data_IF_298894234624
#
_entry.id   IF_298894234624
#
_cell.length_a   1.000
_cell.length_b   1.000
_cell.length_c   1.000
_cell.angle_alpha   90.00
_cell.angle_beta   90.00
_cell.angle_gamma   90.00
#
_symmetry.space_group_name_H-M   'P 1'
#
loop_
_entity.id
_entity.type
_entity.pdbx_description
1 polymer ?
#
# COMPACT_ATOMS: atom_id res chain seq x y z
N UNK A 1 59.17 -30.39 -10.73
CA UNK A 1 57.90 -30.90 -9.62
C UNK A 1 57.13 -30.33 -8.80
N UNK A 2 56.41 -30.32 -8.82
CA UNK A 2 55.09 -29.12 -8.45
C UNK A 2 55.15 -28.11 -6.83
N UNK A 3 54.31 -27.57 -7.27
CA UNK A 3 53.42 -27.01 -5.58
C UNK A 3 53.91 -26.04 -4.69
N UNK A 4 52.90 -24.85 -4.58
CA UNK A 4 51.51 -24.37 -5.10
C UNK A 4 51.52 -23.26 -4.45
N UNK A 5 51.87 -21.85 -5.00
CA UNK A 5 51.23 -20.54 -5.00
C UNK A 5 49.91 -20.64 -5.27
N UNK A 6 49.05 -20.48 -4.18
CA UNK A 6 47.41 -20.59 -4.09
C UNK A 6 47.38 -18.27 -4.25
N UNK A 7 47.43 -18.35 -5.19
CA UNK A 7 45.85 -16.98 -5.23
C UNK A 7 45.17 -16.61 -4.34
N UNK A 8 45.67 -15.01 -3.89
CA UNK A 8 44.27 -14.83 -3.15
C UNK A 8 43.78 -13.17 -3.43
N UNK A 9 43.89 -13.47 -5.04
CA UNK A 9 43.35 -12.56 -5.80
C UNK A 9 41.60 -12.53 -5.85
N UNK A 10 40.94 -12.67 -4.80
CA UNK A 10 39.61 -12.37 -4.98
C UNK A 10 38.66 -12.05 -3.83
N UNK A 11 38.92 -10.48 -3.58
CA UNK A 11 38.62 -9.58 -2.84
C UNK A 11 37.70 -8.59 -3.83
N UNK A 12 36.33 -7.98 -4.09
CA UNK A 12 35.86 -6.80 -4.97
C UNK A 12 36.04 -5.87 -4.23
N UNK A 13 36.84 -4.75 -4.77
CA UNK A 13 36.67 -3.75 -4.68
C UNK A 13 35.97 -2.46 -4.38
N UNK A 14 36.07 -2.30 -3.34
CA UNK A 14 34.89 -1.18 -2.55
C UNK A 14 34.80 0.08 -3.59
N UNK A 15 33.61 0.41 -3.95
CA UNK A 15 33.79 1.33 -5.10
C UNK A 15 33.86 2.74 -4.10
N UNK A 16 35.21 3.76 -4.57
CA UNK A 16 35.37 4.98 -3.66
C UNK A 16 34.64 5.94 -2.97
N UNK A 17 33.22 5.86 -2.63
CA UNK A 17 32.46 6.78 -2.35
C UNK A 17 31.46 6.43 -1.26
N UNK A 18 31.47 5.21 -0.57
CA UNK A 18 30.94 4.73 0.40
C UNK A 18 30.81 5.34 1.70
N UNK A 19 29.78 5.55 2.25
CA UNK A 19 29.52 5.78 3.79
C UNK A 19 29.18 4.65 4.78
N UNK A 20 29.27 4.78 5.43
CA UNK A 20 28.55 3.81 6.53
C UNK A 20 27.37 3.78 7.16
N UNK A 21 26.59 3.81 7.71
CA UNK A 21 24.97 4.61 8.44
C UNK A 21 25.42 4.26 9.78
N UNK A 22 25.46 5.48 10.83
CA UNK A 22 25.98 5.21 12.06
C UNK A 22 24.99 4.55 12.97
N UNK A 23 24.16 4.03 12.35
CA UNK A 23 22.74 3.64 12.70
C UNK A 23 23.16 2.11 12.61
N UNK A 24 23.42 1.65 12.25
CA UNK A 24 23.43 0.05 11.57
C UNK A 24 24.98 -0.44 10.61
N UNK A 25 25.48 0.30 10.78
CA UNK A 25 27.16 0.48 9.89
C UNK A 25 27.39 -0.57 8.98
N UNK A 26 25.86 -0.39 7.90
CA UNK A 26 26.05 -0.75 6.49
C UNK A 26 26.60 0.35 5.77
N UNK A 27 27.38 -0.19 5.22
CA UNK A 27 27.30 0.93 3.55
C UNK A 27 26.77 1.00 2.62
N UNK A 28 26.66 2.51 2.45
CA UNK A 28 25.82 2.89 1.25
C UNK A 28 26.69 4.23 0.73
N UNK A 29 25.87 4.29 -0.47
CA UNK A 29 26.62 5.79 -1.41
C UNK A 29 25.79 6.90 -0.83
N UNK A 30 27.14 7.90 -1.06
CA UNK A 30 26.98 9.08 -0.57
C UNK A 30 25.80 9.97 -0.48
N UNK A 31 24.51 9.57 -1.55
CA UNK A 31 23.06 9.92 -1.82
C UNK A 31 22.23 9.31 -1.02
N UNK A 32 22.43 7.82 -1.44
CA UNK A 32 21.57 7.32 -0.79
C UNK A 32 21.58 6.66 0.43
N UNK A 33 22.80 7.35 2.13
CA UNK A 33 22.58 7.42 2.78
C UNK A 33 21.94 8.54 3.54
N UNK A 34 21.59 9.66 3.04
CA UNK A 34 20.48 10.56 3.39
C UNK A 34 18.95 10.40 3.77
N UNK A 35 18.95 8.85 2.82
CA UNK A 35 17.43 8.43 2.86
C UNK A 35 17.67 7.66 3.57
N UNK A 36 18.60 6.65 4.09
CA UNK A 36 18.78 5.46 4.56
C UNK A 36 18.42 6.11 6.15
N UNK A 37 19.76 6.76 6.49
CA UNK A 37 19.72 7.06 8.10
C UNK A 37 18.50 7.33 8.44
N UNK A 38 17.64 8.55 8.15
CA UNK A 38 16.60 8.62 8.96
C UNK A 38 14.90 7.60 9.22
N UNK A 39 15.14 6.48 8.11
CA UNK A 39 14.31 5.09 8.26
C UNK A 39 15.56 4.38 8.95
N UNK A 40 16.58 4.32 9.21
CA UNK A 40 17.26 3.33 9.91
C UNK A 40 16.92 3.93 11.35
N UNK A 41 17.34 5.02 11.30
CA UNK A 41 16.78 5.54 12.92
C UNK A 41 15.21 5.41 13.17
N UNK A 42 14.05 5.85 12.36
CA UNK A 42 13.24 5.73 13.04
C UNK A 42 12.32 3.93 13.25
N UNK A 43 13.05 3.03 12.29
CA UNK A 43 13.44 1.64 12.77
C UNK A 43 13.33 1.27 14.10
N UNK A 44 15.10 1.86 14.42
CA UNK A 44 15.84 1.49 15.60
C UNK A 44 14.60 1.74 17.10
N UNK A 45 14.36 2.91 16.59
CA UNK A 45 13.27 4.11 17.81
C UNK A 45 12.24 3.00 17.92
N UNK A 46 11.41 2.82 17.02
CA UNK A 46 10.46 1.80 16.90
C UNK A 46 10.38 0.30 17.16
N UNK A 47 11.50 -0.19 17.32
CA UNK A 47 12.09 -1.40 17.86
C UNK A 47 12.66 -1.55 19.59
N UNK A 48 12.74 -0.02 19.53
CA UNK A 48 13.07 -0.18 21.42
C UNK A 48 11.72 0.61 22.10
N UNK A 49 10.32 0.85 21.51
CA UNK A 49 9.68 0.86 21.79
C UNK A 49 8.54 -0.77 21.96
N UNK A 50 8.67 -1.26 21.53
CA UNK A 50 8.57 -2.34 21.56
C UNK A 50 8.95 -3.57 22.55
N UNK A 51 10.81 -2.97 22.80
CA UNK A 51 11.62 -3.75 23.99
C UNK A 51 11.46 -3.00 25.37
N UNK A 52 11.80 -3.94 26.39
CA UNK A 52 11.67 -3.40 27.55
C UNK A 52 13.06 -2.38 27.84
N UNK A 53 12.95 -1.99 28.97
CA UNK A 53 13.72 -0.50 29.57
C UNK A 53 15.36 -1.11 28.99
N UNK A 54 15.91 -2.59 29.47
CA UNK A 54 16.94 -2.58 29.78
C UNK A 54 17.25 -3.25 28.55
N UNK A 55 16.72 -3.83 27.62
CA UNK A 55 17.29 -3.90 26.18
C UNK A 55 16.88 -3.42 25.42
N UNK A 56 16.60 -2.34 25.64
CA UNK A 56 16.69 -0.78 24.02
C UNK A 56 18.17 -0.37 24.02
N UNK A 57 18.70 -0.55 22.66
CA UNK A 57 19.65 -0.15 22.12
C UNK A 57 19.70 1.80 21.77
N UNK A 58 20.71 1.62 22.20
CA UNK A 58 21.07 2.94 22.52
C UNK A 58 21.73 3.96 21.57
N UNK A 59 21.11 4.88 21.09
CA UNK A 59 21.88 5.36 19.75
C UNK A 59 23.29 6.01 19.84
N UNK A 60 24.26 5.82 19.22
CA UNK A 60 25.72 6.51 19.34
C UNK A 60 25.36 7.64 19.64
N UNK A 61 26.75 8.29 20.69
CA UNK A 61 26.22 9.57 20.98
C UNK A 61 27.06 10.80 20.51
N UNK A 62 27.02 10.55 19.21
CA UNK A 62 27.78 12.03 18.26
C UNK A 62 26.18 12.66 17.79
N UNK A 63 26.27 14.07 18.57
CA UNK A 63 25.78 15.28 18.07
C UNK A 63 23.82 15.30 18.59
N UNK A 64 23.99 15.26 20.06
CA UNK A 64 22.65 15.75 20.81
C UNK A 64 22.34 16.95 20.20
N UNK A 65 23.03 17.78 19.68
CA UNK A 65 22.55 18.78 19.35
C UNK A 65 21.64 19.22 17.52
N UNK A 66 22.02 18.00 16.85
CA UNK A 66 21.24 18.00 15.46
C UNK A 66 19.77 17.41 15.63
N UNK A 67 19.71 17.04 16.49
CA UNK A 67 18.36 16.17 16.56
C UNK A 67 17.27 16.96 17.05
N UNK A 68 16.92 18.31 17.55
CA UNK A 68 15.60 18.89 16.88
C UNK A 68 15.52 19.51 15.13
N UNK A 69 16.11 18.99 14.13
CA UNK A 69 15.58 19.61 13.17
C UNK A 69 15.25 18.67 12.34
N UNK A 70 15.40 17.52 12.91
CA UNK A 70 14.76 16.36 12.16
C UNK A 70 13.60 15.75 12.75
N UNK A 71 12.75 16.84 13.29
CA UNK A 71 11.41 15.90 14.08
C UNK A 71 10.63 15.96 12.83
N UNK A 72 10.31 15.18 11.98
CA UNK A 72 9.02 14.89 10.70
C UNK A 72 8.29 15.47 11.66
N UNK A 73 7.06 15.94 11.52
CA UNK A 73 5.84 16.16 11.99
C UNK A 73 5.22 15.06 12.05
N UNK A 74 4.73 14.40 13.49
CA UNK A 74 4.56 12.77 13.71
C UNK A 74 2.71 13.05 13.43
N UNK A 75 2.44 13.34 12.17
CA UNK A 75 1.02 12.89 12.06
C UNK A 75 0.50 12.04 12.53
N UNK A 76 0.01 11.84 13.74
CA UNK A 76 -0.48 10.78 14.47
C UNK A 76 -1.86 10.55 13.81
N UNK A 77 -2.19 11.51 13.08
CA UNK A 77 -3.95 11.03 12.49
C UNK A 77 -3.30 10.01 11.24
N UNK A 78 -3.36 8.80 10.86
CA UNK A 78 -3.89 7.65 10.07
C UNK A 78 -3.62 8.35 8.50
N UNK A 79 -3.13 8.19 7.62
CA UNK A 79 -3.60 9.00 6.13
C UNK A 79 -5.32 8.44 6.43
N UNK A 80 -6.14 9.23 6.14
CA UNK A 80 -7.52 8.81 5.71
C UNK A 80 -7.60 8.59 4.40
N UNK A 81 -8.18 7.50 4.07
CA UNK A 81 -8.44 6.76 2.74
C UNK A 81 -9.46 6.05 2.93
N UNK A 82 -9.80 6.44 1.73
CA UNK A 82 -11.35 5.84 1.08
C UNK A 82 -11.13 4.91 -0.23
N UNK A 83 -12.05 3.66 -0.29
CA UNK A 83 -12.17 2.80 -0.91
C UNK A 83 -12.45 3.65 -2.45
N UNK A 84 -12.56 3.16 -3.63
CA UNK A 84 -12.48 3.57 -4.48
C UNK A 84 -14.11 2.59 -5.17
N UNK A 85 -15.51 3.19 -5.05
CA UNK A 85 -17.00 2.59 -5.04
C UNK A 85 -16.47 1.78 -6.49
N UNK A 86 -15.98 2.05 -7.55
CA UNK A 86 -15.73 0.61 -8.67
C UNK A 86 -14.84 -0.45 -8.18
N UNK A 87 -13.56 -0.19 -8.02
CA UNK A 87 -12.87 -1.30 -7.79
C UNK A 87 -12.29 -2.04 -5.96
N UNK A 88 -12.99 -1.08 -5.20
CA UNK A 88 -12.68 -1.75 -3.71
C UNK A 88 -11.04 -1.06 -3.27
N UNK A 89 -10.34 -0.73 -4.19
CA UNK A 89 -8.72 -0.21 -3.57
C UNK A 89 -9.40 1.27 -3.21
N UNK A 90 -8.17 1.14 -1.46
CA UNK A 90 -7.80 2.07 -1.00
C UNK A 90 -6.90 3.27 -1.20
N UNK A 91 -7.15 4.45 -1.39
CA UNK A 91 -6.61 5.26 -2.04
C UNK A 91 -6.93 6.76 -1.10
N UNK A 92 -5.71 7.35 -0.81
CA UNK A 92 -5.76 8.81 -0.42
C UNK A 92 -6.85 9.66 -0.62
N UNK A 93 -7.48 10.49 0.09
CA UNK A 93 -8.50 11.62 -0.62
C UNK A 93 -7.94 12.34 -1.58
N UNK A 94 -6.62 12.49 -1.59
CA UNK A 94 -5.81 13.40 -2.54
C UNK A 94 -5.89 12.77 -4.02
N UNK A 95 -5.67 11.53 -3.79
CA UNK A 95 -5.49 10.06 -5.09
C UNK A 95 -6.86 9.98 -5.63
N UNK A 96 -8.12 9.93 -4.79
CA UNK A 96 -8.77 9.46 -5.45
C UNK A 96 -9.66 9.99 -6.25
N UNK A 97 -9.39 11.25 -6.03
CA UNK A 97 -10.17 12.35 -7.22
C UNK A 97 -9.57 11.82 -8.52
N UNK A 98 -8.02 11.67 -8.95
CA UNK A 98 -7.64 11.67 -9.99
C UNK A 98 -7.90 9.78 -10.65
N UNK A 99 -7.88 8.75 -9.20
CA UNK A 99 -7.85 7.37 -9.78
C UNK A 99 -9.40 7.19 -10.02
N UNK A 100 -10.71 7.83 -9.83
CA UNK A 100 -12.10 7.89 -9.94
C UNK A 100 -12.27 7.24 -11.94
N UNK A 101 -12.10 8.61 -12.41
CA UNK A 101 -12.45 9.33 -13.74
C UNK A 101 -11.49 8.01 -14.45
N UNK A 102 -10.17 7.70 -13.96
CA UNK A 102 -9.94 6.35 -14.33
C UNK A 102 -10.33 5.41 -14.55
N UNK A 103 -10.55 5.01 -13.14
CA UNK A 103 -11.23 3.63 -13.13
C UNK A 103 -12.84 3.48 -13.72
N UNK A 104 -13.44 5.05 -13.83
CA UNK A 104 -14.66 4.80 -15.01
C UNK A 104 -14.73 4.66 -16.48
N UNK A 105 -13.60 5.27 -16.83
CA UNK A 105 -13.04 4.50 -18.21
C UNK A 105 -12.42 3.55 -18.30
N UNK A 106 -12.00 2.93 -17.01
CA UNK A 106 -11.78 1.45 -17.42
C UNK A 106 -12.93 0.21 -17.47
N UNK A 107 -13.56 0.80 -16.63
CA UNK A 107 -15.31 0.46 -16.28
C UNK A 107 -16.32 0.39 -17.56
N UNK A 108 -16.29 1.27 -18.14
CA UNK A 108 -16.90 1.67 -19.20
C UNK A 108 -16.34 0.10 -20.07
N UNK A 109 -15.29 0.99 -21.11
CA UNK A 109 -14.59 -0.27 -21.87
C UNK A 109 -14.42 -1.42 -21.38
N UNK A 110 -14.88 -1.64 -20.51
CA UNK A 110 -15.21 -3.64 -20.04
C UNK A 110 -16.50 -3.54 -19.63
N UNK A 111 -17.49 -3.00 -19.63
CA UNK A 111 -19.06 -3.36 -19.63
C UNK A 111 -19.41 -3.07 -21.35
N UNK A 112 -18.79 -2.32 -22.05
CA UNK A 112 -18.63 -2.65 -23.76
C UNK A 112 -18.52 -3.99 -24.29
N UNK A 113 -17.48 -4.50 -23.22
CA UNK A 113 -17.28 -5.68 -24.24
C UNK A 113 -17.96 -6.99 -23.37
N UNK A 114 -19.08 -6.36 -22.72
CA UNK A 114 -20.23 -7.46 -22.45
C UNK A 114 -21.44 -7.62 -23.50
N UNK A 115 -21.89 -8.74 -23.78
CA UNK A 115 -22.77 -8.96 -24.16
C UNK A 115 -24.23 -8.17 -24.22
N UNK A 116 -25.11 -7.31 -24.80
CA UNK A 116 -25.53 -5.83 -24.31
C UNK A 116 -26.76 -6.80 -23.25
N UNK A 117 -26.80 -8.02 -22.95
CA UNK A 117 -28.04 -8.46 -21.97
C UNK A 117 -27.10 -8.53 -20.55
N UNK A 118 -26.01 -8.48 -20.88
CA UNK A 118 -24.80 -8.27 -19.23
C UNK A 118 -24.33 -7.05 -18.80
N UNK A 119 -24.37 -5.93 -20.08
CA UNK A 119 -24.19 -4.67 -19.89
C UNK A 119 -24.52 -4.34 -18.94
N UNK A 120 -24.30 -3.37 -17.62
CA UNK A 120 -24.33 -2.66 -16.52
C UNK A 120 -24.99 -1.13 -16.72
N UNK A 121 -25.45 -0.47 -16.02
CA UNK A 121 -25.69 0.93 -15.95
C UNK A 121 -24.52 1.69 -15.43
N UNK A 122 -24.18 2.64 -15.63
CA UNK A 122 -23.05 3.49 -15.10
C UNK A 122 -23.28 3.62 -13.61
N UNK A 123 -22.58 3.48 -12.96
CA UNK A 123 -22.35 3.81 -11.53
C UNK A 123 -22.35 5.26 -11.47
N UNK A 124 -23.40 5.50 -10.44
CA UNK A 124 -23.69 7.17 -10.12
C UNK A 124 -22.36 7.18 -8.82
N UNK A 125 -21.85 8.25 -8.80
CA UNK A 125 -20.55 8.84 -8.26
C UNK A 125 -21.35 9.09 -6.68
N UNK A 126 -21.41 8.62 -5.80
CA UNK A 126 -21.84 9.02 -4.57
C UNK A 126 -21.24 10.53 -3.80
N UNK A 127 -22.50 11.24 -3.61
CA UNK A 127 -22.18 12.76 -3.15
C UNK A 127 -21.47 12.89 -1.74
N UNK A 128 -20.55 13.62 -1.70
CA UNK A 128 -19.79 13.65 -0.12
C UNK A 128 -20.90 14.10 0.39
N UNK A 129 -21.73 13.75 1.20
CA UNK A 129 -22.14 14.59 2.33
C UNK A 129 -21.62 15.21 3.19
N UNK A 130 -21.85 16.17 3.58
CA UNK A 130 -21.05 17.42 4.74
C UNK A 130 -22.04 17.06 5.65
N UNK A 131 -21.18 16.28 7.08
CA UNK A 131 -22.27 16.15 8.15
C UNK A 131 -22.78 17.91 8.53
N UNK A 132 -23.37 17.51 9.79
CA UNK A 132 -24.57 18.45 10.42
C UNK A 132 -23.53 20.14 10.98
N UNK A 133 -22.39 19.55 11.11
CA UNK A 133 -21.27 20.53 11.41
C UNK A 133 -20.44 21.35 10.60
N UNK A 134 -20.30 20.93 9.29
CA UNK A 134 -19.84 20.91 8.27
C UNK A 134 -18.59 19.95 7.98
N UNK A 135 -18.20 19.09 8.88
CA UNK A 135 -17.20 18.46 8.99
C UNK A 135 -17.53 16.91 7.64
N UNK A 136 -16.93 16.81 6.96
CA UNK A 136 -17.00 15.35 6.04
C UNK A 136 -17.11 14.37 7.03
N UNK A 137 -17.88 13.84 7.78
CA UNK A 137 -17.98 11.96 8.32
C UNK A 137 -17.05 11.10 7.47
N UNK A 138 -16.16 10.68 7.47
CA UNK A 138 -14.87 10.06 6.89
C UNK A 138 -15.96 8.29 6.81
N UNK A 139 -16.20 8.20 7.66
CA UNK A 139 -16.47 6.68 7.89
C UNK A 139 -17.89 6.18 7.58
N UNK A 140 -18.66 7.01 7.38
CA UNK A 140 -19.86 7.10 6.60
C UNK A 140 -19.52 7.22 5.45
N UNK A 141 -18.82 8.28 4.64
CA UNK A 141 -17.80 8.23 3.39
C UNK A 141 -17.37 6.50 2.87
N UNK A 142 -16.23 6.11 3.25
CA UNK A 142 -15.70 5.08 3.66
C UNK A 142 -17.26 3.25 3.61
N UNK A 143 -18.39 4.13 4.32
CA UNK A 143 -19.03 2.53 3.96
C UNK A 143 -19.79 2.56 3.28
N UNK A 144 -19.92 3.87 2.58
CA UNK A 144 -21.09 4.09 1.64
C UNK A 144 -20.36 3.76 0.18
N UNK A 145 -19.11 4.34 0.29
CA UNK A 145 -18.29 4.03 -0.88
C UNK A 145 -17.71 2.27 -1.06
N UNK A 146 -17.97 2.00 -0.31
CA UNK A 146 -17.65 0.22 0.22
C UNK A 146 -19.03 -0.60 -0.39
N UNK A 147 -19.89 -0.20 0.25
CA UNK A 147 -21.51 -0.59 0.26
C UNK A 147 -21.60 -0.58 -1.35
N UNK A 148 -21.13 0.48 -2.09
CA UNK A 148 -21.89 0.54 -3.48
C UNK A 148 -20.45 -0.36 -4.42
N UNK A 149 -19.34 -0.24 -3.87
CA UNK A 149 -18.52 -1.30 -4.69
C UNK A 149 -19.13 -2.55 -4.68
N UNK A 150 -19.77 -3.36 -3.80
CA UNK A 150 -20.07 -4.56 -3.30
C UNK A 150 -21.49 -4.69 -4.27
N UNK A 151 -22.30 -3.70 -4.56
CA UNK A 151 -23.14 -3.69 -5.28
C UNK A 151 -22.91 -4.03 -6.84
N UNK A 152 -22.11 -3.57 -7.26
CA UNK A 152 -21.47 -3.55 -8.31
C UNK A 152 -20.69 -5.23 -8.51
N UNK A 153 -20.65 -6.18 -7.56
CA UNK A 153 -20.22 -7.67 -7.68
C UNK A 153 -20.73 -8.52 -7.90
N UNK A 154 -21.18 -9.09 -8.96
CA UNK A 154 -22.06 -10.71 -9.53
C UNK A 154 -21.63 -11.64 -9.10
N UNK A 155 -22.44 -12.07 -8.13
CA UNK A 155 -22.25 -13.57 -7.99
C UNK A 155 -22.30 -14.66 -8.77
N UNK A 156 -21.20 -15.32 -8.90
CA UNK A 156 -20.97 -16.63 -9.64
C UNK A 156 -22.40 -17.60 -9.15
N UNK A 157 -22.67 -17.88 -10.69
CA UNK A 157 -23.96 -19.12 -10.47
C UNK A 157 -23.77 -20.47 -10.08
N UNK A 158 -22.48 -20.96 -10.39
CA UNK A 158 -22.16 -22.03 -9.70
C UNK A 158 -21.67 -22.33 -7.88
N UNK A 159 -20.65 -21.07 -7.80
CA UNK A 159 -20.28 -21.33 -6.43
C UNK A 159 -21.12 -20.03 -5.34
N UNK A 160 -21.50 -19.11 -5.90
CA UNK A 160 -21.87 -17.92 -5.46
C UNK A 160 -20.90 -16.71 -4.72
N UNK A 161 -19.65 -17.00 -5.17
CA UNK A 161 -18.46 -16.23 -5.04
C UNK A 161 -18.71 -15.04 -5.58
N UNK A 162 -18.74 -13.56 -5.27
CA UNK A 162 -18.91 -12.27 -5.61
C UNK A 162 -17.42 -11.86 -6.73
N UNK A 163 -17.83 -11.32 -8.00
CA UNK A 163 -16.43 -11.00 -9.04
C UNK A 163 -17.20 -9.64 -9.60
N UNK A 164 -16.13 -8.78 -10.28
CA UNK A 164 -16.90 -7.87 -11.56
C UNK A 164 -17.37 -9.07 -12.31
N UNK A 165 -17.99 -7.96 -12.50
CA UNK A 165 -18.64 -8.69 -13.97
C UNK A 165 -18.02 -9.06 -15.17
N UNK A 166 -16.90 -8.14 -15.45
CA UNK A 166 -15.67 -8.83 -16.35
C UNK A 166 -15.35 -10.34 -16.15
N UNK A 167 -14.47 -10.47 -15.48
CA UNK A 167 -14.02 -11.46 -14.12
C UNK A 167 -15.12 -12.81 -13.92
N UNK A 168 -16.36 -12.43 -13.77
CA UNK A 168 -17.31 -14.13 -13.36
C UNK A 168 -17.27 -14.95 -14.37
N UNK A 169 -17.31 -14.60 -15.83
CA UNK A 169 -17.31 -15.08 -17.19
C UNK A 169 -16.56 -16.00 -17.08
N UNK A 170 -15.37 -15.28 -16.87
CA UNK A 170 -13.64 -16.62 -16.76
C UNK A 170 -14.08 -17.47 -15.77
N UNK A 171 -14.35 -17.07 -14.47
CA UNK A 171 -14.88 -17.65 -13.39
C UNK A 171 -15.35 -18.50 -13.67
N UNK A 172 -16.73 -18.62 -14.11
CA UNK A 172 -17.04 -19.68 -14.41
C UNK A 172 -16.97 -20.74 -15.56
N UNK A 173 -16.22 -20.40 -16.41
CA UNK A 173 -15.82 -21.38 -17.09
C UNK A 173 -14.90 -22.43 -16.46
N UNK A 174 -14.56 -22.34 -15.57
CA UNK A 174 -13.74 -22.65 -14.75
C UNK A 174 -13.72 -23.31 -13.56
N UNK A 175 -15.19 -22.95 -12.87
CA UNK A 175 -15.28 -22.90 -11.53
C UNK A 175 -15.99 -24.50 -11.19
N UNK A 176 -14.99 -24.81 -9.80
CA UNK A 176 -15.01 -26.09 -9.24
C UNK A 176 -15.67 -26.04 -8.15
N UNK A 177 -16.70 -24.96 -7.78
CA UNK A 177 -17.32 -24.80 -6.39
C UNK A 177 -18.20 -25.35 -6.09
N UNK A 178 -18.46 -26.27 -4.58
CA UNK A 178 -20.26 -26.08 -4.62
C UNK A 178 -20.90 -24.72 -4.44
N UNK A 179 -21.87 -24.68 -4.31
CA UNK A 179 -23.02 -24.02 -4.20
C UNK A 179 -22.56 -23.59 -2.53
N UNK A 180 -22.15 -22.33 -2.02
CA UNK A 180 -22.44 -21.98 -0.84
C UNK A 180 -23.06 -21.45 -0.32
N UNK A 181 -24.37 -21.95 0.46
CA UNK A 181 -25.52 -21.53 0.80
C UNK A 181 -24.81 -20.97 2.24
N UNK A 182 -24.73 -19.27 2.02
CA UNK A 182 -24.99 -18.57 3.31
C UNK A 182 -25.89 -19.03 4.12
N UNK A 183 -25.77 -18.95 5.17
CA UNK A 183 -26.39 -19.13 5.91
C UNK A 183 -26.25 -18.11 7.00
#
# INVERSE_FOLDING_TARGET
VNETLQDLSRFPSAPPSSVACSICGKLFGRTSIKIHEPQCLQKLQTQNELLAPEERKQLPTLLADDVKKYKRPTSTKRPTTIPCYLCGKMFSMASISIHEPQCLKKWKMENEKLPSHKRQSEPIKPDLKLGGNGQIDFEQMNDLYWKMHLDQLVPCKVCGRKFNPSRVEIHERSCKGKVQQST
#
